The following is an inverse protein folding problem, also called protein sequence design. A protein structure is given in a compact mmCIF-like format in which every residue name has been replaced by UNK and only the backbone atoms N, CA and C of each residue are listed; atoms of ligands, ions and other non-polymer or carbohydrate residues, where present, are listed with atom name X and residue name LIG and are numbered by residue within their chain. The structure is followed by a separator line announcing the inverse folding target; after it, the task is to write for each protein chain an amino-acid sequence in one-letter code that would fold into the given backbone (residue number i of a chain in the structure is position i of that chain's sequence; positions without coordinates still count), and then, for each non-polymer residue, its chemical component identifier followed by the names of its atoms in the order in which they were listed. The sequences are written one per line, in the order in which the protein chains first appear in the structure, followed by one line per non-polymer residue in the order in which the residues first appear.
data_IF_839501947488
#
_entry.id   IF_839501947488
#
_cell.length_a   1.000
_cell.length_b   1.000
_cell.length_c   1.000
_cell.angle_alpha   90.00
_cell.angle_beta   90.00
_cell.angle_gamma   90.00
#
_symmetry.space_group_name_H-M   'P 1'
#
loop_
_entity.id
_entity.type
_entity.pdbx_description
1 polymer ?
#
# COMPACT_ATOMS: atom_id res chain seq x y z
N UNK A 1 4.83 -40.10 -14.98
CA UNK A 1 4.88 -40.56 -13.50
C UNK A 1 3.89 -38.65 -13.24
N UNK A 2 2.84 -39.16 -13.30
CA UNK A 2 1.93 -37.96 -12.80
C UNK A 2 2.11 -37.77 -11.09
N UNK A 3 2.32 -36.54 -10.69
CA UNK A 3 2.63 -36.24 -9.25
C UNK A 3 1.36 -35.66 -8.72
N UNK A 4 0.06 -36.77 -8.37
CA UNK A 4 -0.80 -35.75 -7.93
C UNK A 4 -0.46 -35.16 -6.41
N UNK A 5 -0.63 -33.95 -7.08
CA UNK A 5 -0.65 -33.30 -5.64
C UNK A 5 -1.84 -33.06 -5.04
N UNK A 6 -2.14 -33.66 -3.34
CA UNK A 6 -3.05 -34.17 -2.68
C UNK A 6 -3.90 -32.46 -1.77
N UNK A 7 -3.13 -31.39 -2.06
CA UNK A 7 -2.72 -30.44 -0.99
C UNK A 7 -4.01 -29.01 -1.67
N UNK A 8 -4.30 -29.02 -3.02
CA UNK A 8 -4.84 -27.75 -3.29
C UNK A 8 -6.83 -27.78 -3.08
N UNK A 9 -6.89 -29.07 -2.81
CA UNK A 9 -8.41 -29.15 -2.58
C UNK A 9 -8.99 -29.24 -1.16
N UNK A 10 -7.77 -29.29 -0.22
CA UNK A 10 -8.04 -29.26 1.30
C UNK A 10 -7.58 -27.93 1.79
N UNK A 11 -7.10 -26.88 1.45
CA UNK A 11 -7.10 -25.57 1.49
C UNK A 11 -8.08 -24.42 1.02
N UNK A 12 -8.29 -25.17 -0.33
CA UNK A 12 -9.65 -24.30 -0.32
C UNK A 12 -11.23 -24.54 0.52
N UNK A 13 -10.99 -25.94 0.65
CA UNK A 13 -12.46 -26.65 1.09
C UNK A 13 -12.04 -25.67 3.16
N UNK A 14 -11.03 -25.41 3.64
CA UNK A 14 -10.80 -25.20 4.82
C UNK A 14 -11.47 -23.41 4.63
N UNK A 15 -11.33 -22.74 3.68
CA UNK A 15 -11.54 -21.12 3.78
C UNK A 15 -13.02 -21.08 3.02
N UNK A 16 -13.47 -21.94 2.16
CA UNK A 16 -14.81 -22.45 2.08
C UNK A 16 -15.77 -23.17 2.24
N UNK A 17 -15.57 -23.26 3.67
CA UNK A 17 -17.06 -23.70 4.93
C UNK A 17 -17.64 -22.73 4.91
N UNK A 18 -18.88 -22.59 3.84
CA UNK A 18 -19.84 -21.32 4.25
C UNK A 18 -20.67 -21.49 5.41
N UNK A 19 -21.04 -20.44 6.05
CA UNK A 19 -21.99 -20.58 7.30
C UNK A 19 -22.95 -20.81 6.88
N UNK A 20 -24.16 -21.39 6.83
CA UNK A 20 -25.39 -21.75 6.59
C UNK A 20 -26.48 -20.22 6.72
N UNK A 21 -25.92 -18.97 6.93
CA UNK A 21 -26.83 -18.05 6.70
C UNK A 21 -26.19 -16.81 5.96
N UNK A 22 -27.44 -16.32 4.93
CA UNK A 22 -26.81 -14.95 4.53
C UNK A 22 -26.59 -13.76 5.02
N UNK A 23 -25.10 -13.52 5.42
CA UNK A 23 -25.28 -12.62 5.88
C UNK A 23 -25.65 -11.28 4.98
N UNK A 24 -26.49 -10.70 5.02
CA UNK A 24 -27.01 -9.49 4.51
C UNK A 24 -26.33 -8.29 5.01
N UNK A 25 -25.13 -8.32 5.69
CA UNK A 25 -24.38 -7.14 6.18
C UNK A 25 -22.77 -7.74 5.42
N UNK A 26 -22.01 -6.74 4.68
CA UNK A 26 -20.70 -6.02 4.37
C UNK A 26 -19.90 -6.97 5.23
N UNK A 27 -18.76 -7.60 4.87
CA UNK A 27 -17.77 -7.80 6.35
C UNK A 27 -17.38 -6.51 6.47
N UNK A 28 -16.96 -6.36 7.96
CA UNK A 28 -16.25 -5.38 8.48
C UNK A 28 -14.45 -5.40 8.03
N UNK A 29 -14.52 -3.77 7.38
CA UNK A 29 -13.17 -3.93 6.70
C UNK A 29 -11.85 -4.97 7.59
N UNK A 30 -11.87 -5.11 8.40
CA UNK A 30 -10.98 -5.87 9.85
C UNK A 30 -10.96 -7.35 9.20
N UNK A 31 -12.61 -7.82 9.31
CA UNK A 31 -12.72 -9.50 9.16
C UNK A 31 -12.29 -9.51 7.45
N UNK A 32 -12.52 -8.29 6.41
CA UNK A 32 -12.43 -8.81 4.89
C UNK A 32 -10.80 -8.23 4.88
N UNK A 33 -10.30 -7.61 5.79
CA UNK A 33 -8.40 -7.57 5.33
C UNK A 33 -8.03 -9.06 5.73
N UNK A 34 -8.24 -9.62 7.18
CA UNK A 34 -8.12 -10.76 7.59
C UNK A 34 -8.32 -12.05 6.23
N UNK A 35 -9.72 -11.93 5.84
CA UNK A 35 -9.75 -13.03 4.76
C UNK A 35 -8.79 -12.88 3.94
N UNK A 36 -8.51 -11.58 3.46
CA UNK A 36 -8.09 -11.49 2.07
C UNK A 36 -6.18 -12.21 2.64
N UNK A 37 -5.71 -12.04 3.55
CA UNK A 37 -4.26 -11.59 4.16
C UNK A 37 -4.38 -13.36 4.02
N UNK A 38 -5.16 -14.18 4.83
CA UNK A 38 -5.37 -15.47 4.82
C UNK A 38 -5.45 -15.66 3.27
N UNK A 39 -6.04 -15.61 2.34
CA UNK A 39 -5.76 -15.91 0.78
C UNK A 39 -4.49 -15.71 0.28
N UNK A 40 -3.86 -14.82 0.87
CA UNK A 40 -2.54 -14.20 0.06
C UNK A 40 -1.73 -14.86 0.26
N UNK A 41 -1.29 -15.59 1.66
CA UNK A 41 -1.20 -16.85 2.62
C UNK A 41 -0.62 -17.89 1.85
N UNK A 42 -2.00 -18.25 2.08
CA UNK A 42 -2.48 -19.97 1.09
C UNK A 42 -1.69 -19.69 -0.62
N UNK A 43 -1.90 -18.92 -1.11
CA UNK A 43 -1.51 -19.03 -2.57
C UNK A 43 0.25 -18.67 -2.69
N UNK A 44 0.36 -17.83 -1.46
CA UNK A 44 2.43 -17.76 -1.67
C UNK A 44 3.13 -18.40 -2.45
N UNK A 45 3.07 -19.91 -1.67
CA UNK A 45 4.18 -21.19 -1.96
C UNK A 45 3.91 -21.82 -3.64
N UNK A 46 3.11 -21.12 -4.40
CA UNK A 46 2.46 -21.16 -5.68
C UNK A 46 3.32 -19.79 -6.57
N UNK A 47 2.73 -19.04 -5.62
CA UNK A 47 2.92 -17.53 -6.42
C UNK A 47 4.27 -17.27 -7.26
N UNK A 48 5.61 -17.59 -6.77
CA UNK A 48 6.57 -17.57 -7.57
C UNK A 48 6.51 -18.30 -8.86
N UNK A 49 6.23 -19.42 -8.78
CA UNK A 49 6.44 -20.06 -9.71
C UNK A 49 5.17 -19.98 -10.66
N UNK A 50 4.22 -19.86 -10.43
CA UNK A 50 3.09 -19.16 -11.26
C UNK A 50 3.86 -17.89 -11.96
N UNK A 51 4.11 -17.13 -11.38
CA UNK A 51 5.24 -15.67 -12.02
C UNK A 51 5.81 -15.80 -12.58
N UNK A 52 6.78 -16.71 -12.59
CA UNK A 52 7.88 -17.54 -13.45
C UNK A 52 7.63 -17.94 -14.58
N UNK A 53 6.59 -18.94 -14.75
CA UNK A 53 5.73 -19.33 -16.24
C UNK A 53 5.68 -18.71 -16.64
N UNK A 54 4.94 -17.90 -16.05
CA UNK A 54 4.35 -17.08 -16.84
C UNK A 54 5.11 -16.13 -17.62
N UNK A 55 5.59 -15.20 -16.86
CA UNK A 55 6.87 -14.40 -17.29
C UNK A 55 7.96 -15.53 -18.66
N UNK A 56 8.00 -16.30 -18.24
CA UNK A 56 8.98 -17.51 -19.64
C UNK A 56 8.21 -17.88 -20.60
N UNK A 57 6.68 -17.63 -20.37
CA UNK A 57 5.71 -17.36 -21.39
C UNK A 57 5.77 -16.33 -22.40
N UNK A 58 5.40 -15.47 -21.85
CA UNK A 58 5.52 -14.40 -22.37
C UNK A 58 7.09 -13.48 -23.56
N UNK A 59 8.05 -13.67 -22.34
CA UNK A 59 9.79 -13.87 -23.11
C UNK A 59 9.56 -14.46 -24.58
N UNK A 60 9.13 -15.73 -24.43
CA UNK A 60 9.41 -16.49 -25.24
C UNK A 60 8.60 -16.30 -26.64
N UNK A 61 6.87 -15.81 -26.44
CA UNK A 61 5.88 -15.34 -27.32
C UNK A 61 6.78 -13.86 -27.92
N UNK A 62 7.56 -13.06 -27.23
CA UNK A 62 7.89 -11.81 -27.30
C UNK A 62 8.99 -11.76 -28.16
N UNK A 63 9.97 -12.76 -28.46
CA UNK A 63 10.99 -13.21 -28.83
C UNK A 63 10.68 -13.71 -30.50
N UNK A 64 9.66 -14.65 -30.36
CA UNK A 64 9.30 -15.36 -31.59
C UNK A 64 8.59 -14.40 -32.50
N UNK A 65 7.48 -13.21 -31.33
CA UNK A 65 6.90 -11.84 -32.52
C UNK A 65 8.01 -11.42 -33.25
N UNK A 66 8.97 -11.48 -32.60
CA UNK A 66 9.92 -9.89 -32.68
C UNK A 66 10.60 -10.66 -33.68
N UNK A 67 11.06 -12.13 -34.12
CA UNK A 67 11.67 -12.69 -35.16
C UNK A 67 11.09 -12.89 -36.24
N UNK A 68 9.34 -12.91 -36.29
CA UNK A 68 8.57 -12.70 -37.22
C UNK A 68 8.39 -12.30 -37.78
N UNK A 69 8.28 -10.48 -37.03
CA UNK A 69 8.58 -8.99 -37.20
C UNK A 69 9.55 -8.53 -38.32
N UNK A 70 10.65 -9.07 -37.60
CA UNK A 70 12.17 -9.12 -38.13
C UNK A 70 12.18 -9.80 -39.75
N UNK A 71 11.78 -11.13 -39.60
CA UNK A 71 11.45 -11.89 -41.36
C UNK A 71 10.36 -11.13 -42.33
N UNK A 72 9.60 -10.78 -41.72
CA UNK A 72 8.67 -9.69 -42.26
C UNK A 72 9.40 -8.70 -42.65
N UNK A 73 9.87 -7.91 -42.39
CA UNK A 73 11.10 -6.69 -42.56
C UNK A 73 11.51 -7.15 -43.96
N UNK A 74 12.52 -8.00 -43.30
CA UNK A 74 13.39 -8.92 -44.38
C UNK A 74 12.85 -9.13 -46.09
N UNK A 75 11.44 -9.51 -45.79
CA UNK A 75 11.08 -10.19 -46.91
C UNK A 75 10.52 -9.12 -47.64
N UNK A 76 10.14 -7.78 -47.02
CA UNK A 76 9.74 -6.33 -47.61
C UNK A 76 11.03 -5.77 -48.35
N UNK A 77 11.86 -5.82 -47.86
CA UNK A 77 13.18 -5.34 -48.43
C UNK A 77 13.54 -6.18 -49.25
N UNK A 78 13.69 -7.41 -49.41
CA UNK A 78 13.80 -8.18 -50.70
C UNK A 78 13.42 -8.11 -51.76
N UNK A 79 12.30 -7.29 -51.50
CA UNK A 79 10.75 -7.04 -52.16
C UNK A 79 11.00 -5.98 -52.68
N UNK A 80 11.43 -5.22 -52.31
CA UNK A 80 11.93 -3.76 -52.99
C UNK A 80 12.26 -3.53 -53.91
N UNK A 81 13.73 -3.91 -54.26
CA UNK A 81 13.83 -4.28 -55.75
C UNK A 81 13.18 -4.63 -56.82
N UNK A 82 12.01 -5.02 -56.31
CA UNK A 82 11.04 -6.20 -57.74
C UNK A 82 9.80 -5.17 -58.23
N UNK A 83 9.76 -4.26 -56.84
CA UNK A 83 8.83 -3.35 -57.37
C UNK A 83 9.23 -1.96 -58.13
N UNK A 84 8.77 -2.36 -59.77
CA UNK A 84 9.31 -0.98 -60.56
C UNK A 84 8.04 -0.13 -60.68
N UNK A 85 6.80 -0.91 -60.66
CA UNK A 85 5.48 0.27 -60.49
C UNK A 85 5.43 1.12 -59.64
N UNK A 86 4.90 2.01 -59.85
CA UNK A 86 4.29 2.96 -58.82
C UNK A 86 3.41 2.77 -57.35
N UNK A 87 2.43 1.77 -58.40
CA UNK A 87 1.52 1.23 -57.28
C UNK A 87 1.82 -0.04 -56.63
N UNK A 88 3.33 -0.59 -56.81
CA UNK A 88 3.53 -1.74 -56.27
C UNK A 88 4.48 -0.59 -55.18
N UNK A 89 5.52 0.04 -55.61
CA UNK A 89 5.93 1.10 -54.44
C UNK A 89 4.91 1.72 -53.09
N UNK A 90 4.02 2.11 -53.12
CA UNK A 90 3.25 2.61 -52.69
C UNK A 90 2.68 1.64 -51.63
N UNK A 91 1.75 0.36 -52.31
CA UNK A 91 1.75 -0.63 -51.50
C UNK A 91 2.76 -1.39 -50.46
N UNK A 92 4.04 -1.41 -51.19
CA UNK A 92 5.43 -1.92 -50.10
C UNK A 92 5.68 -0.66 -49.27
N UNK A 93 5.58 0.43 -48.93
CA UNK A 93 5.22 1.32 -48.47
C UNK A 93 4.41 1.59 -47.13
N UNK A 94 3.11 1.45 -47.83
CA UNK A 94 2.19 1.29 -46.98
C UNK A 94 2.00 -0.48 -45.96
N UNK A 95 2.64 -1.43 -46.59
CA UNK A 95 2.55 -2.99 -45.52
C UNK A 95 4.03 -2.32 -44.64
N UNK A 96 5.44 -1.35 -44.99
CA UNK A 96 6.57 -1.04 -44.06
C UNK A 96 5.75 -0.42 -43.12
N UNK A 97 4.83 0.92 -43.34
CA UNK A 97 3.91 1.28 -42.32
C UNK A 97 3.54 0.08 -41.24
N UNK A 98 2.67 -0.05 -41.92
CA UNK A 98 1.57 -1.24 -40.99
C UNK A 98 2.89 -2.58 -40.26
N UNK A 99 3.84 -2.78 -40.83
CA UNK A 99 4.80 -3.48 -39.71
C UNK A 99 5.21 -2.53 -38.98
N UNK A 100 5.87 -1.35 -38.90
CA UNK A 100 5.97 -0.49 -37.89
C UNK A 100 4.73 -0.12 -36.69
N UNK A 101 3.04 0.29 -37.13
CA UNK A 101 2.48 -0.01 -36.22
C UNK A 101 2.39 -1.19 -35.54
N UNK A 102 1.88 -2.42 -36.20
CA UNK A 102 2.09 -3.67 -35.52
C UNK A 102 2.98 -3.77 -34.77
N UNK A 103 4.25 -3.32 -35.06
CA UNK A 103 5.38 -3.35 -33.83
C UNK A 103 5.29 -2.87 -32.06
N UNK A 104 5.01 -1.51 -32.38
CA UNK A 104 4.60 -0.80 -31.76
C UNK A 104 3.22 -0.96 -31.39
N UNK A 105 2.32 -1.79 -31.45
CA UNK A 105 1.03 -2.31 -31.18
C UNK A 105 1.14 -3.52 -30.19
N UNK A 106 2.11 -4.66 -30.54
CA UNK A 106 2.60 -5.50 -29.68
C UNK A 106 3.38 -4.99 -28.43
N UNK A 107 4.41 -4.37 -28.30
CA UNK A 107 5.02 -3.73 -27.23
C UNK A 107 4.46 -3.51 -26.42
N UNK A 108 3.13 -2.46 -26.88
CA UNK A 108 2.34 -1.92 -25.91
C UNK A 108 1.39 -3.28 -25.30
N UNK A 109 0.82 -3.96 -25.86
CA UNK A 109 0.35 -5.18 -25.36
C UNK A 109 1.02 -5.90 -24.83
N UNK A 110 2.03 -6.36 -24.67
CA UNK A 110 2.87 -7.42 -24.08
C UNK A 110 3.21 -6.11 -22.97
N UNK A 111 3.64 -5.10 -23.46
CA UNK A 111 3.51 -4.25 -21.33
C UNK A 111 1.99 -3.91 -21.01
N UNK A 112 1.56 -4.20 -21.64
CA UNK A 112 0.11 -4.28 -20.67
C UNK A 112 -0.32 -5.36 -20.17
N UNK A 113 0.01 -6.54 -20.77
CA UNK A 113 -0.35 -8.25 -20.01
C UNK A 113 0.75 -8.04 -19.11
N UNK A 114 2.07 -7.63 -19.10
CA UNK A 114 3.00 -7.33 -17.73
C UNK A 114 2.22 -6.79 -16.31
N UNK A 115 1.62 -5.15 -16.96
CA UNK A 115 0.68 -4.52 -15.51
C UNK A 115 -0.12 -5.25 -15.33
N UNK A 116 -0.68 -5.84 -15.95
CA UNK A 116 -2.77 -5.94 -16.18
C UNK A 116 -2.49 -7.76 -15.77
N UNK A 117 -1.80 -8.21 -15.92
CA UNK A 117 -2.07 -9.74 -15.98
C UNK A 117 -2.31 -10.13 -14.54
N UNK A 118 -2.93 -11.19 -14.69
CA UNK A 118 -4.21 -11.38 -13.56
C UNK A 118 -2.70 -12.40 -12.49
N UNK A 119 -2.06 -12.64 -12.50
CA UNK A 119 -0.41 -13.49 -12.04
C UNK A 119 -0.24 -12.48 -11.24
N UNK A 120 0.25 -11.54 -12.17
CA UNK A 120 1.24 -10.17 -12.00
C UNK A 120 0.35 -9.41 -10.59
N UNK A 121 -0.62 -8.71 -10.91
CA UNK A 121 -1.84 -8.10 -9.92
C UNK A 121 -2.12 -9.19 -8.40
N UNK A 122 -1.63 -10.37 -8.68
CA UNK A 122 -1.70 -11.01 -7.28
C UNK A 122 -0.45 -11.18 -6.33
N UNK A 123 0.67 -11.45 -7.19
CA UNK A 123 1.89 -11.21 -6.79
C UNK A 123 2.01 -9.50 -5.96
N UNK A 124 1.05 -8.83 -6.55
CA UNK A 124 1.60 -6.86 -6.20
C UNK A 124 0.69 -7.13 -5.28
N UNK A 125 -0.99 -7.87 -5.31
CA UNK A 125 -1.30 -7.51 -3.98
C UNK A 125 -0.91 -8.65 -2.98
N UNK A 126 -0.46 -9.47 -3.15
CA UNK A 126 0.00 -10.18 -2.23
C UNK A 126 1.02 -9.68 -1.21
N UNK A 127 2.05 -8.69 -1.53
CA UNK A 127 3.13 -7.86 -1.37
C UNK A 127 2.28 -7.22 -0.58
N UNK A 128 1.70 -5.90 -1.21
CA UNK A 128 0.96 -5.29 -0.57
C UNK A 128 0.22 -5.66 0.95
N UNK A 129 -0.71 -6.52 0.71
CA UNK A 129 -1.12 -7.60 2.23
C UNK A 129 -0.05 -7.59 3.12
N UNK A 130 1.28 -7.93 2.75
CA UNK A 130 2.41 -8.26 3.24
C UNK A 130 2.95 -7.46 4.01
N UNK A 131 2.86 -6.15 3.54
CA UNK A 131 3.35 -4.76 4.48
C UNK A 131 2.04 -4.31 5.08
N UNK A 132 1.19 -4.84 5.23
CA UNK A 132 0.16 -4.41 5.99
C UNK A 132 -0.14 -5.40 7.18
N UNK A 133 0.14 -6.14 6.73
CA UNK A 133 0.26 -7.38 8.05
C UNK A 133 1.20 -6.35 8.92
N UNK A 134 3.11 -6.73 8.40
CA UNK A 134 3.81 -6.01 9.10
C UNK A 134 3.35 -4.80 9.56
N UNK A 135 2.81 -3.77 9.05
CA UNK A 135 2.30 -2.53 9.80
C UNK A 135 1.77 -2.61 11.17
N UNK A 136 0.68 -3.84 10.65
CA UNK A 136 -0.19 -3.90 12.23
C UNK A 136 0.41 -4.33 13.18
N UNK A 137 1.36 -5.76 12.89
CA UNK A 137 2.35 -6.16 13.93
C UNK A 137 3.48 -5.09 14.54
N UNK A 138 3.54 -4.20 13.93
CA UNK A 138 4.41 -2.90 14.58
C UNK A 138 3.91 -2.48 15.37
N UNK A 139 2.28 -1.61 15.05
CA UNK A 139 1.70 -1.25 15.90
C UNK A 139 1.72 -2.18 16.92
N UNK A 140 0.79 -3.52 16.95
CA UNK A 140 1.14 -4.10 18.10
C UNK A 140 2.87 -3.92 19.02
N UNK A 141 3.10 -4.43 18.30
CA UNK A 141 5.02 -3.83 19.07
C UNK A 141 4.98 -2.76 19.93
N UNK A 142 4.45 -1.71 18.88
CA UNK A 142 4.73 -0.27 19.47
C UNK A 142 3.60 -0.07 21.36
N UNK A 143 2.27 -0.73 20.83
CA UNK A 143 1.78 -0.32 21.74
C UNK A 143 1.43 -1.33 23.20
N UNK A 144 2.55 -2.54 22.98
CA UNK A 144 3.08 -3.30 24.25
C UNK A 144 4.54 -2.24 24.80
N UNK A 145 5.37 -2.07 23.82
CA UNK A 145 6.09 -1.32 24.72
C UNK A 145 5.52 -0.08 25.28
N UNK A 146 4.47 0.84 24.91
CA UNK A 146 4.38 1.98 25.75
C UNK A 146 3.26 1.46 26.77
N UNK A 147 3.12 0.69 26.79
CA UNK A 147 2.24 0.08 28.14
C UNK A 147 3.04 -0.43 29.33
N UNK A 148 4.09 -1.13 28.94
CA UNK A 148 5.20 -1.68 29.80
C UNK A 148 5.48 -0.62 30.14
N UNK A 149 5.93 0.46 29.41
CA UNK A 149 6.71 2.11 30.10
C UNK A 149 5.94 2.37 30.74
N UNK A 150 4.40 2.39 30.68
CA UNK A 150 3.34 3.15 31.61
C UNK A 150 3.08 2.47 33.18
N UNK A 151 3.65 1.39 32.74
CA UNK A 151 3.27 -0.01 33.89
C UNK A 151 4.58 0.93 34.62
N UNK A 152 5.77 0.86 34.14
CA UNK A 152 6.89 0.92 35.28
C UNK A 152 6.66 2.18 36.08
N UNK A 153 6.49 3.17 34.70
CA UNK A 153 6.32 4.81 35.41
C UNK A 153 5.27 4.47 36.50
N UNK A 154 4.18 4.18 36.19
CA UNK A 154 3.37 4.03 37.62
C UNK A 154 3.69 3.30 39.04
N UNK A 155 4.71 1.98 38.38
CA UNK A 155 5.23 1.18 39.71
C UNK A 155 6.48 2.52 40.14
N UNK A 156 7.12 3.21 39.30
CA UNK A 156 8.13 4.09 40.37
C UNK A 156 7.19 5.43 41.20
N UNK A 157 6.41 5.75 40.50
CA UNK A 157 5.37 6.69 41.41
C UNK A 157 4.77 6.12 42.66
N UNK A 158 4.33 5.12 42.33
CA UNK A 158 3.35 4.09 43.67
C UNK A 158 4.67 3.90 44.98
N UNK A 159 5.70 3.52 44.25
CA UNK A 159 6.70 3.31 45.60
C UNK A 159 7.26 4.55 45.95
N UNK A 160 7.38 5.64 45.37
CA UNK A 160 8.16 6.78 45.57
C UNK A 160 6.91 7.42 46.73
N UNK A 161 5.93 7.09 46.49
CA UNK A 161 4.83 7.76 47.20
C UNK A 161 5.14 6.71 48.65
N UNK A 162 5.36 5.99 48.92
CA UNK A 162 5.04 4.75 50.05
C UNK A 162 6.52 4.91 50.50
N UNK A 163 7.80 5.33 50.00
CA UNK A 163 9.12 5.36 50.24
C UNK A 163 8.69 7.07 51.04
N UNK A 164 8.22 7.87 50.61
CA UNK A 164 7.89 9.32 51.02
C UNK A 164 7.35 9.38 52.81
N UNK A 165 5.95 7.94 52.63
CA UNK A 165 5.27 7.92 53.46
C UNK A 165 5.95 7.69 54.91
N UNK A 166 7.17 6.49 54.64
CA UNK A 166 7.65 5.88 55.50
C UNK A 166 9.02 7.13 55.78
N UNK A 167 9.23 7.80 55.47
CA UNK A 167 10.72 9.12 55.17
C UNK A 167 9.83 10.32 56.18
N UNK A 168 8.34 10.12 56.27
CA UNK A 168 7.29 10.69 56.96
C UNK A 168 7.32 10.65 58.33
N UNK A 169 7.62 9.04 58.29
CA UNK A 169 6.93 8.33 59.95
C UNK A 169 8.49 8.04 60.62
N UNK A 170 9.28 8.22 59.90
CA UNK A 170 10.82 8.05 60.44
C UNK A 170 11.30 9.27 61.32
N UNK A 171 10.91 10.40 60.63
CA UNK A 171 11.10 12.02 61.03
C UNK A 171 10.35 11.49 62.71
N UNK A 172 8.98 11.65 62.77
CA UNK A 172 8.27 11.17 64.15
C UNK A 172 8.74 10.30 65.18
N UNK A 173 9.73 9.94 64.63
CA UNK A 173 10.13 8.21 65.75
C UNK A 173 11.67 8.99 66.10
N UNK A 174 12.12 10.21 66.36
CA UNK A 174 13.42 10.65 66.22
C UNK A 174 13.22 11.24 67.62
N UNK A 175 13.20 11.07 68.64
CA UNK A 175 13.17 11.97 69.70
C UNK A 175 13.85 13.06 70.19
N UNK A 176 13.92 14.34 69.61
CA UNK A 176 14.49 15.32 70.55
C UNK A 176 15.62 15.50 71.27
N UNK A 177 16.99 15.01 70.48
CA UNK A 177 18.27 15.48 70.75
C UNK A 177 19.11 16.22 70.50
N UNK A 178 18.21 17.32 69.69
CA UNK A 178 18.68 18.62 68.79
C UNK A 178 18.99 20.25 70.41
N UNK A 179 20.25 20.48 70.72
CA UNK A 179 20.08 21.32 71.36
C UNK A 179 20.17 22.99 70.54
N UNK A 180 19.29 23.59 71.22
CA UNK A 180 18.15 24.56 70.98
C UNK A 180 19.49 25.61 69.93
N UNK A 181 18.78 25.89 68.74
CA UNK A 181 19.56 27.61 68.53
C UNK A 181 19.34 28.74 68.55
N UNK A 182 19.87 29.94 69.08
CA UNK A 182 19.73 31.07 69.79
C UNK A 182 20.14 31.98 68.55
N UNK A 183 19.24 33.03 68.28
CA UNK A 183 19.47 34.23 67.55
C UNK A 183 18.71 33.84 65.90
N UNK A 184 18.15 34.96 65.24
CA UNK A 184 17.42 35.22 64.45
C UNK A 184 18.15 36.20 63.78
N UNK A 185 17.62 35.86 62.09
CA UNK A 185 17.60 36.96 61.35
C UNK A 185 17.53 36.72 59.52
N UNK A 186 15.94 37.18 59.08
CA UNK A 186 15.86 37.04 57.66
C UNK A 186 15.69 36.43 56.87
N UNK A 187 14.13 36.48 55.97
CA UNK A 187 13.82 35.89 55.05
C UNK A 187 13.18 34.82 54.85
N UNK A 188 12.28 34.21 55.23
CA UNK A 188 11.01 33.16 54.69
C UNK A 188 11.62 32.68 53.39
N UNK A 189 11.89 31.52 53.47
CA UNK A 189 11.90 30.96 52.52
C UNK A 189 11.49 29.34 52.55
N UNK A 190 10.36 29.45 52.58
CA UNK A 190 9.56 27.84 53.05
C UNK A 190 10.12 27.30 51.71
N UNK A 191 11.22 26.59 51.30
CA UNK A 191 11.37 25.61 50.43
C UNK A 191 10.89 24.80 50.57
N UNK A 192 9.62 24.25 50.27
CA UNK A 192 9.48 22.99 49.63
C UNK A 192 9.82 22.84 48.66
N UNK A 193 10.76 22.34 48.28
CA UNK A 193 11.51 21.37 47.43
C UNK A 193 10.42 21.28 46.63
N UNK A 194 10.45 21.69 45.58
CA UNK A 194 9.46 21.35 44.35
C UNK A 194 10.28 20.44 43.07
N UNK A 195 10.08 19.07 42.92
CA UNK A 195 10.50 18.35 42.21
C UNK A 195 10.34 18.89 40.80
N UNK A 196 10.75 19.64 40.23
CA UNK A 196 10.62 19.66 38.91
C UNK A 196 10.72 18.16 38.30
N UNK A 197 9.69 17.77 37.78
CA UNK A 197 9.86 16.41 36.71
C UNK A 197 9.17 17.50 35.45
N UNK A 198 10.75 17.18 34.52
CA UNK A 198 10.84 17.95 33.21
C UNK A 198 10.45 16.30 32.52
N UNK A 199 8.85 16.37 31.81
CA UNK A 199 8.72 15.18 30.98
C UNK A 199 9.10 15.94 29.75
N UNK A 200 10.50 15.23 29.33
CA UNK A 200 10.57 16.12 27.52
C UNK A 200 10.34 15.33 27.02
N UNK A 201 8.91 15.54 26.14
CA UNK A 201 8.52 15.22 24.21
C UNK A 201 9.76 14.49 24.00
N UNK A 202 9.77 13.45 23.24
CA UNK A 202 10.55 13.06 22.40
C UNK A 202 10.21 12.96 21.26
N UNK A 203 10.21 14.42 20.62
CA UNK A 203 9.81 14.50 19.37
C UNK A 203 11.27 15.90 18.89
N UNK A 204 11.83 14.85 17.84
CA UNK A 204 12.46 15.49 16.53
C UNK A 204 13.97 14.78 16.57
N UNK A 205 14.43 13.97 16.22
CA UNK A 205 15.43 14.34 15.16
C UNK A 205 15.34 13.12 14.40
N UNK A 206 14.86 13.10 13.18
CA UNK A 206 16.06 12.11 11.79
C UNK A 206 16.33 13.16 10.99
N UNK A 207 17.89 13.25 10.71
CA UNK A 207 18.92 13.96 9.91
C UNK A 207 18.20 14.30 8.76
N UNK A 208 18.09 15.40 8.42
CA UNK A 208 18.60 15.69 6.76
C UNK A 208 19.45 16.89 6.58
N UNK A 209 20.60 17.06 6.17
CA UNK A 209 21.69 18.26 5.82
C UNK A 209 20.80 19.19 5.28
N UNK A 210 21.58 20.51 4.94
CA UNK A 210 20.73 21.53 4.96
C UNK A 210 20.68 21.65 3.03
N UNK A 211 19.59 22.38 2.72
CA UNK A 211 19.55 23.71 1.74
C UNK A 211 18.79 24.46 1.93
N UNK A 212 19.29 25.69 1.22
CA UNK A 212 18.93 26.90 1.74
C UNK A 212 17.65 27.11 0.96
N UNK A 213 16.96 28.42 1.64
CA UNK A 213 16.69 29.81 1.01
C UNK A 213 14.87 29.88 0.96
N UNK A 214 14.46 30.57 1.79
CA UNK A 214 13.31 31.22 1.99
C UNK A 214 12.79 31.96 0.19
N UNK A 215 11.64 31.93 -0.24
CA UNK A 215 10.34 32.90 -0.09
C UNK A 215 10.22 33.71 -1.17
N UNK A 216 9.08 34.27 -1.58
CA UNK A 216 7.89 34.45 -0.50
C UNK A 216 6.36 34.04 -1.19
N UNK A 217 5.42 34.30 -0.14
CA UNK A 217 3.58 34.95 -0.24
C UNK A 217 2.79 34.59 -0.93
N UNK A 218 1.59 34.57 0.42
CA UNK A 218 0.48 33.57 -0.24
C UNK A 218 -0.47 33.38 1.30
N UNK A 219 -1.34 34.33 1.97
CA UNK A 219 -1.62 34.38 2.99
C UNK A 219 -3.12 33.72 2.03
N UNK A 220 -3.73 33.29 2.19
CA UNK A 220 -5.36 33.23 3.00
C UNK A 220 -6.40 31.79 2.78
N UNK A 221 -7.01 31.84 4.05
CA UNK A 221 -8.50 30.96 4.40
C UNK A 221 -8.33 29.94 3.40
N UNK A 222 -8.80 28.80 4.61
CA UNK A 222 -9.95 28.60 5.38
C UNK A 222 -10.66 27.40 4.70
N UNK A 223 -10.68 26.18 4.42
CA UNK A 223 -12.83 25.50 5.10
C UNK A 223 -12.43 23.96 5.23
N UNK A 224 -12.90 23.50 5.80
CA UNK A 224 -13.37 22.22 6.21
C UNK A 224 -14.28 21.45 5.19
N UNK A 225 -13.94 20.27 5.22
CA UNK A 225 -14.84 18.74 4.96
C UNK A 225 -16.00 19.17 5.15
N UNK A 226 -16.91 18.89 4.25
CA UNK A 226 -18.46 18.24 4.52
C UNK A 226 -18.47 17.37 3.55
N UNK A 227 -18.95 16.13 3.31
CA UNK A 227 -20.19 15.58 3.37
C UNK A 227 -21.32 15.51 2.51
N UNK A 228 -21.86 15.26 1.69
CA UNK A 228 -22.01 13.81 1.30
C UNK A 228 -23.09 13.79 0.10
N UNK A 229 -23.60 12.92 -0.31
CA UNK A 229 -24.48 11.97 -1.24
C UNK A 229 -25.63 12.97 -2.15
N UNK A 230 -25.79 12.81 -3.07
CA UNK A 230 -26.62 12.78 -4.58
C UNK A 230 -26.53 11.68 -5.85
N UNK A 231 -26.65 10.94 -6.52
CA UNK A 231 -27.55 10.29 -6.47
C UNK A 231 -28.65 10.91 -7.76
N UNK A 232 -28.30 11.13 -9.17
CA UNK A 232 -29.02 10.78 -10.50
C UNK A 232 -28.06 10.88 -11.47
N UNK A 233 -28.02 9.69 -12.46
CA UNK A 233 -29.46 9.75 -13.40
C UNK A 233 -28.81 10.33 -14.70
N UNK A 234 -28.28 10.08 -15.95
CA UNK A 234 -28.36 10.24 -17.12
C UNK A 234 -27.21 9.68 -18.09
N UNK A 235 -27.57 8.49 -18.54
CA UNK A 235 -27.87 8.33 -19.62
C UNK A 235 -27.16 8.93 -21.21
N UNK A 236 -26.26 7.96 -21.41
CA UNK A 236 -25.90 8.22 -22.77
C UNK A 236 -27.09 7.16 -24.01
N UNK A 237 -27.25 8.39 -24.80
CA UNK A 237 -28.29 8.21 -25.77
C UNK A 237 -27.29 8.00 -26.83
N UNK A 238 -27.42 6.57 -26.99
CA UNK A 238 -26.87 5.98 -28.73
C UNK A 238 -28.31 5.99 -29.95
N UNK A 239 -27.73 6.82 -30.62
CA UNK A 239 -28.61 6.53 -32.09
C UNK A 239 -27.77 7.05 -32.95
N UNK A 240 -27.06 6.30 -33.90
CA UNK A 240 -28.16 4.90 -34.77
C UNK A 240 -29.42 6.00 -36.11
N UNK A 241 -27.83 6.42 -36.80
CA UNK A 241 -28.42 7.06 -38.40
C UNK A 241 -28.45 5.84 -39.56
N UNK A 242 -29.50 4.94 -39.76
CA UNK A 242 -29.90 4.24 -40.91
C UNK A 242 -30.52 5.32 -41.64
N UNK A 243 -29.86 5.11 -42.86
CA UNK A 243 -30.05 6.13 -44.12
C UNK A 243 -31.78 5.03 -44.48
N UNK A 244 -32.78 5.78 -44.70
CA UNK A 244 -34.11 5.05 -45.46
C UNK A 244 -33.92 5.17 -46.52
N UNK A 245 -33.96 3.88 -47.72
CA UNK A 245 -34.50 3.79 -48.67
C UNK A 245 -36.44 4.26 -48.47
N UNK A 246 -36.73 4.62 -50.04
CA UNK A 246 -37.61 4.75 -50.07
C UNK A 246 -37.82 4.70 -51.72
N UNK A 247 -38.48 3.34 -51.57
CA UNK A 247 -39.21 2.73 -52.57
C UNK A 247 -41.15 3.02 -52.46
N UNK A 248 -41.26 3.81 -54.09
CA UNK A 248 -42.68 4.13 -54.27
C UNK A 248 -42.58 4.44 -55.69
N UNK A 249 -43.43 3.44 -56.12
CA UNK A 249 -44.17 3.31 -57.78
C UNK A 249 -45.51 4.25 -58.22
N UNK A 250 -44.94 5.29 -58.83
CA UNK A 250 -45.75 5.52 -60.20
C UNK A 250 -45.60 6.38 -61.33
#
# INVERSE_FOLDING_TARGET
GGLSVPGRQQCVALVASPSPFPTSCPPTPQAAFAHLALAFRCDMFTLQQRVLVEKRARDAAEENIQEELGQCRGALERLGPFCTDVGCKETLEQLQHSLTVLAAAVERATSAAEKLGAVHQEARMSRAAEVMVQHVENLKRHHLREHTELEEMKRLIQQNSRNRQLAETQDDMEPRLRPHPLMRSFQQGSARRRVSIAVIPKQLLPGASPESRAAPAGELERAQCQHSTQRSELELQGQGSTVTEELAAE
#
